data_IF_514982566843
#
_entry.id   IF_514982566843
#
_cell.length_a   1.000
_cell.length_b   1.000
_cell.length_c   1.000
_cell.angle_alpha   90.00
_cell.angle_beta   90.00
_cell.angle_gamma   90.00
#
_symmetry.space_group_name_H-M   'P 1'
#
loop_
_entity.id
_entity.type
_entity.pdbx_description
1 polymer ?
#
# COMPACT_ATOMS: atom_id res chain seq x y z
N UNK A 1 11.19 -17.60 -65.84
CA UNK A 1 9.87 -17.03 -65.16
C UNK A 1 10.31 -18.34 -64.04
N UNK A 2 10.70 -17.60 -63.21
CA UNK A 2 9.68 -16.74 -61.65
C UNK A 2 8.90 -17.84 -60.78
N UNK A 3 9.31 -18.60 -60.09
CA UNK A 3 9.25 -18.01 -58.63
C UNK A 3 10.64 -19.18 -57.40
N UNK A 4 11.11 -18.39 -56.69
CA UNK A 4 11.91 -19.22 -55.48
C UNK A 4 10.63 -18.83 -54.28
N UNK A 5 10.14 -20.02 -54.36
CA UNK A 5 9.55 -20.31 -52.50
C UNK A 5 10.13 -19.60 -51.41
N UNK A 6 10.71 -18.81 -50.93
CA UNK A 6 11.22 -18.41 -49.62
C UNK A 6 9.71 -19.04 -48.63
N UNK A 7 9.94 -19.74 -47.83
CA UNK A 7 9.44 -20.32 -46.59
C UNK A 7 10.37 -19.80 -45.43
N UNK A 8 9.73 -18.40 -45.13
CA UNK A 8 10.44 -17.45 -44.22
C UNK A 8 9.32 -18.57 -42.79
N UNK A 9 10.23 -19.50 -42.08
CA UNK A 9 9.99 -19.93 -41.14
C UNK A 9 10.35 -18.92 -39.74
N UNK A 10 8.87 -17.70 -39.76
CA UNK A 10 9.06 -16.82 -38.93
C UNK A 10 8.44 -18.07 -37.27
N UNK A 11 10.58 -18.26 -36.95
CA UNK A 11 9.93 -19.19 -35.55
C UNK A 11 9.90 -17.34 -34.62
N UNK A 12 8.65 -17.81 -33.88
CA UNK A 12 7.86 -16.91 -32.67
C UNK A 12 8.75 -17.57 -31.48
N UNK A 13 9.59 -16.38 -30.93
CA UNK A 13 10.51 -16.69 -29.51
C UNK A 13 9.42 -16.39 -29.11
N UNK A 14 8.31 -17.64 -28.25
CA UNK A 14 7.67 -17.44 -27.43
C UNK A 14 8.85 -17.17 -26.08
N UNK A 15 9.12 -16.21 -25.86
CA UNK A 15 9.99 -15.54 -24.09
C UNK A 15 8.61 -16.11 -23.27
N UNK A 16 8.51 -17.30 -22.29
CA UNK A 16 8.07 -16.90 -21.66
C UNK A 16 8.25 -15.34 -20.32
N UNK A 17 7.16 -14.40 -20.58
CA UNK A 17 7.17 -13.69 -19.79
C UNK A 17 7.42 -14.22 -18.08
N UNK A 18 8.90 -14.19 -17.45
CA UNK A 18 8.81 -14.90 -16.22
C UNK A 18 7.54 -14.49 -15.47
N UNK A 19 7.27 -15.62 -15.08
CA UNK A 19 6.04 -15.39 -13.53
C UNK A 19 7.11 -15.51 -12.92
N UNK A 20 7.69 -14.07 -12.61
CA UNK A 20 8.77 -13.43 -11.63
C UNK A 20 8.42 -12.20 -11.33
N UNK A 21 7.13 -11.63 -11.07
CA UNK A 21 7.07 -10.77 -10.39
C UNK A 21 7.90 -10.00 -9.11
N UNK A 22 8.46 -8.87 -8.87
CA UNK A 22 9.09 -8.48 -7.87
C UNK A 22 9.10 -8.93 -6.54
N UNK A 23 9.04 -9.82 -5.93
CA UNK A 23 9.24 -10.78 -4.75
C UNK A 23 9.07 -9.55 -3.27
N UNK A 24 8.08 -9.38 -2.61
CA UNK A 24 8.24 -8.89 -1.45
C UNK A 24 9.73 -8.62 -0.39
N UNK A 25 9.85 -9.89 -0.23
CA UNK A 25 11.18 -10.48 0.37
C UNK A 25 12.01 -9.88 -0.47
N UNK A 26 12.95 -10.35 -1.34
CA UNK A 26 13.93 -10.03 -2.77
C UNK A 26 13.86 -8.06 -2.13
N UNK A 27 12.76 -7.45 -2.48
CA UNK A 27 12.77 -5.86 -2.43
C UNK A 27 13.12 -4.94 -0.89
N UNK A 28 12.92 -6.24 0.30
CA UNK A 28 12.77 -5.51 1.26
C UNK A 28 14.57 -6.06 1.58
N UNK A 29 14.85 -7.08 1.04
CA UNK A 29 16.40 -7.36 1.24
C UNK A 29 17.20 -6.26 0.37
N UNK A 30 17.34 -5.70 -0.61
CA UNK A 30 17.77 -4.61 -1.15
C UNK A 30 17.55 -3.20 -0.90
N UNK A 31 16.36 -2.96 -0.13
CA UNK A 31 16.00 -1.65 0.85
C UNK A 31 16.93 -1.58 2.04
N UNK A 32 17.29 -2.98 2.98
CA UNK A 32 17.85 -3.01 3.85
C UNK A 32 19.18 -2.68 3.34
N UNK A 33 19.82 -3.89 2.42
CA UNK A 33 21.32 -3.51 1.74
C UNK A 33 21.45 -2.18 1.60
N UNK A 34 20.89 -1.69 1.59
CA UNK A 34 20.92 0.31 1.18
C UNK A 34 20.89 0.87 2.39
N UNK A 35 20.38 0.60 3.13
CA UNK A 35 20.06 1.86 4.40
C UNK A 35 19.83 1.15 5.75
N UNK A 36 20.50 -0.12 5.56
CA UNK A 36 20.88 -1.00 6.77
C UNK A 36 19.77 -1.27 8.00
N UNK A 37 19.68 -2.22 7.73
CA UNK A 37 18.60 -2.46 8.79
C UNK A 37 18.58 -3.54 10.00
N UNK A 38 17.84 -3.89 10.79
CA UNK A 38 17.92 -5.29 11.85
C UNK A 38 16.61 -6.08 10.75
N UNK A 39 16.94 -7.15 11.12
CA UNK A 39 16.67 -8.63 10.73
C UNK A 39 14.91 -8.31 10.99
N UNK A 40 14.09 -7.57 12.10
CA UNK A 40 12.89 -7.62 12.71
C UNK A 40 12.37 -6.54 11.65
N UNK A 41 13.12 -5.46 11.39
CA UNK A 41 13.31 -4.51 10.29
C UNK A 41 12.42 -4.47 9.11
N UNK A 42 13.70 -5.50 8.24
CA UNK A 42 13.40 -6.81 7.35
C UNK A 42 11.84 -7.29 7.06
N UNK A 43 11.99 -8.02 8.46
CA UNK A 43 10.13 -9.00 8.59
C UNK A 43 9.42 -8.04 8.50
N UNK A 44 9.28 -6.92 9.34
CA UNK A 44 7.96 -6.17 9.45
C UNK A 44 7.88 -5.32 7.76
N UNK A 45 9.39 -5.36 6.72
CA UNK A 45 8.86 -4.96 5.39
C UNK A 45 8.11 -5.94 4.65
N UNK A 46 8.78 -7.39 5.04
CA UNK A 46 8.06 -8.62 4.10
C UNK A 46 6.31 -8.49 4.67
N UNK A 47 6.27 -8.41 5.65
CA UNK A 47 4.77 -7.98 6.18
C UNK A 47 4.05 -7.47 6.09
N UNK A 48 4.30 -5.64 5.38
CA UNK A 48 3.69 -5.02 4.75
C UNK A 48 3.40 -5.00 4.03
N UNK A 49 4.62 -5.41 3.07
CA UNK A 49 4.28 -5.77 1.41
C UNK A 49 3.21 -7.23 1.24
N UNK A 50 3.15 -8.00 1.66
CA UNK A 50 2.40 -9.12 1.69
C UNK A 50 0.53 -8.90 2.22
N UNK A 51 0.53 -7.93 3.16
CA UNK A 51 -0.54 -7.48 3.75
C UNK A 51 -1.21 -6.23 2.55
N UNK A 52 -0.24 -5.57 1.74
CA UNK A 52 -0.24 -4.34 0.71
C UNK A 52 -1.12 -5.05 -0.38
N UNK A 53 -0.08 -6.34 -1.16
CA UNK A 53 -0.49 -7.18 -2.11
C UNK A 53 -2.17 -8.04 -1.54
N UNK A 54 -1.92 -8.51 -0.67
CA UNK A 54 -3.34 -8.91 -0.12
C UNK A 54 -4.69 -8.15 -0.35
N UNK A 55 -4.41 -7.13 0.33
CA UNK A 55 -5.52 -5.75 -0.06
C UNK A 55 -5.71 -5.25 -1.12
N UNK A 56 -4.65 -5.67 -2.11
CA UNK A 56 -4.79 -4.77 -3.53
C UNK A 56 -5.77 -6.15 -4.06
N UNK A 57 -5.38 -7.63 -4.20
CA UNK A 57 -6.13 -8.51 -4.32
C UNK A 57 -7.75 -8.89 -4.06
N UNK A 58 -7.26 -8.66 -3.03
CA UNK A 58 -9.02 -8.38 -1.98
C UNK A 58 -9.87 -7.43 -3.13
N UNK A 59 -8.96 -6.32 -3.16
CA UNK A 59 -10.14 -5.49 -3.92
C UNK A 59 -9.65 -4.88 -5.88
N UNK A 60 -9.57 -5.97 -6.31
CA UNK A 60 -9.64 -6.71 -7.38
C UNK A 60 -8.17 -5.66 -8.25
N UNK A 61 -7.43 -5.29 -7.60
CA UNK A 61 -6.25 -4.61 -8.01
C UNK A 61 -4.58 -4.87 -7.52
N UNK A 62 -4.77 -6.37 -7.88
CA UNK A 62 -3.67 -7.40 -7.55
C UNK A 62 -2.27 -7.48 -9.10
N UNK A 63 -3.27 -6.91 -10.01
CA UNK A 63 -2.38 -6.49 -11.16
C UNK A 63 -1.44 -5.59 -11.17
N UNK A 64 -2.40 -4.39 -11.40
CA UNK A 64 -1.97 -2.99 -10.87
C UNK A 64 -0.87 -2.88 -9.54
N UNK A 65 -1.16 -3.94 -8.36
CA UNK A 65 -0.06 -3.77 -7.46
C UNK A 65 1.00 -4.86 -7.97
N UNK A 66 1.27 -5.42 -8.60
CA UNK A 66 2.51 -6.53 -9.16
C UNK A 66 3.46 -5.45 -10.11
N UNK A 67 2.27 -4.72 -10.88
CA UNK A 67 3.09 -3.85 -11.93
C UNK A 67 3.91 -2.50 -10.86
N UNK A 68 3.43 -2.13 -10.40
CA UNK A 68 3.87 -1.21 -9.16
C UNK A 68 5.17 -1.87 -8.47
N UNK A 69 5.21 -2.97 -8.14
CA UNK A 69 6.25 -3.77 -7.23
C UNK A 69 7.59 -4.07 -8.34
N UNK A 70 6.76 -4.52 -9.73
CA UNK A 70 8.50 -4.53 -10.38
C UNK A 70 8.41 -3.81 -11.08
N UNK A 71 8.55 -2.14 -11.10
CA UNK A 71 8.66 -0.84 -11.02
C UNK A 71 9.75 -0.38 -10.54
N UNK A 72 9.77 -1.02 -9.14
CA UNK A 72 10.38 -0.46 -8.00
C UNK A 72 11.16 -1.62 -7.76
N UNK A 73 11.32 -2.83 -7.98
CA UNK A 73 12.27 -3.60 -8.32
C UNK A 73 13.10 -3.40 -9.65
N UNK A 74 12.87 -2.70 -10.68
CA UNK A 74 13.41 -2.30 -11.48
C UNK A 74 14.26 -0.75 -11.72
N UNK A 75 13.47 0.14 -10.80
CA UNK A 75 14.04 1.83 -10.56
C UNK A 75 14.76 1.75 -9.36
N UNK A 76 14.96 0.87 -8.17
CA UNK A 76 15.10 0.68 -7.14
C UNK A 76 16.81 1.35 -7.45
N UNK A 77 17.53 1.99 -6.76
CA UNK A 77 18.44 2.68 -6.56
C UNK A 77 19.36 3.04 -5.30
N UNK A 78 20.17 2.68 -4.65
CA UNK A 78 20.43 3.44 -3.79
C UNK A 78 21.85 4.51 -3.58
N UNK A 79 21.21 5.37 -3.03
CA UNK A 79 22.23 6.39 -3.46
C UNK A 79 22.29 7.06 -2.22
N UNK A 80 23.71 7.05 -1.37
CA UNK A 80 24.14 7.40 -0.48
C UNK A 80 23.32 7.41 0.99
N UNK A 81 23.15 5.77 1.06
CA UNK A 81 22.12 5.49 2.06
C UNK A 81 20.72 5.69 2.00
N UNK A 82 20.61 5.86 0.83
CA UNK A 82 18.90 6.14 0.44
C UNK A 82 18.35 5.10 -0.51
N UNK A 83 17.41 4.97 -0.18
CA UNK A 83 16.35 4.30 -1.70
C UNK A 83 16.06 5.43 -2.36
N UNK A 84 16.33 5.42 -3.43
CA UNK A 84 15.49 5.81 -4.38
C UNK A 84 15.01 5.27 -5.64
N UNK A 85 13.14 5.86 -6.03
CA UNK A 85 12.72 4.61 -6.73
C UNK A 85 11.71 5.53 -8.05
N UNK A 86 12.23 6.83 -7.95
CA UNK A 86 11.84 7.80 -9.08
C UNK A 86 11.34 6.71 -10.54
N UNK A 87 10.64 7.37 -11.08
CA UNK A 87 9.85 6.57 -12.26
C UNK A 87 8.30 5.89 -12.39
N UNK A 88 8.47 5.30 -10.90
CA UNK A 88 7.51 4.77 -10.70
C UNK A 88 6.10 5.15 -10.29
N UNK A 89 5.76 6.51 -10.20
CA UNK A 89 4.79 7.38 -10.19
C UNK A 89 3.64 6.91 -10.48
N UNK A 90 3.44 6.58 -12.31
CA UNK A 90 2.20 6.08 -12.53
C UNK A 90 1.90 4.77 -12.24
N UNK A 91 2.66 3.76 -11.92
CA UNK A 91 1.71 2.03 -11.57
C UNK A 91 1.70 3.08 -9.98
N UNK A 92 2.48 3.71 -8.94
CA UNK A 92 1.79 3.88 -7.50
C UNK A 92 0.13 4.68 -7.81
N UNK A 93 0.10 5.50 -8.76
CA UNK A 93 -1.26 6.08 -8.88
C UNK A 93 -2.33 5.39 -10.04
N UNK A 94 -1.80 3.78 -10.16
CA UNK A 94 -2.84 3.11 -10.92
C UNK A 94 -3.54 2.08 -9.51
N UNK A 95 -2.51 2.00 -8.36
CA UNK A 95 -2.58 1.31 -7.29
C UNK A 95 -3.35 1.72 -6.36
N UNK A 96 -3.61 3.09 -6.35
CA UNK A 96 -4.16 4.95 -5.95
C UNK A 96 -5.80 4.60 -6.48
N UNK A 97 -5.68 4.69 -7.48
CA UNK A 97 -6.82 4.48 -8.48
C UNK A 97 -7.87 3.59 -7.88
N UNK A 98 -7.25 2.48 -8.46
CA UNK A 98 -7.50 0.96 -8.22
C UNK A 98 -8.55 0.73 -6.58
N UNK A 99 -8.32 1.78 -5.40
CA UNK A 99 -8.51 1.57 -4.20
C UNK A 99 -8.03 0.22 -3.46
N UNK A 100 -6.61 -0.22 -3.97
CA UNK A 100 -5.72 -1.14 -3.39
C UNK A 100 -5.11 -0.51 -1.94
N UNK A 101 -5.21 0.95 -1.42
CA UNK A 101 -4.80 1.63 -0.86
C UNK A 101 -3.43 1.39 -0.19
N UNK A 102 -2.44 1.77 -1.22
CA UNK A 102 -0.84 1.86 -0.91
C UNK A 102 -0.13 3.12 -1.63
N UNK A 103 -1.10 4.19 -1.42
CA UNK A 103 -0.64 5.88 -1.74
C UNK A 103 -0.09 6.02 -0.74
N UNK A 104 1.52 6.11 -1.06
CA UNK A 104 1.91 6.68 0.72
C UNK A 104 3.18 6.02 1.00
N UNK A 105 3.68 5.18 -0.01
CA UNK A 105 5.49 4.52 0.81
C UNK A 105 5.36 3.61 1.49
N UNK A 106 6.53 3.35 2.24
CA UNK A 106 6.99 3.19 3.57
C UNK A 106 5.97 3.46 4.61
N UNK A 107 4.89 3.84 4.89
CA UNK A 107 4.22 4.36 5.72
C UNK A 107 3.97 4.10 6.93
N UNK A 108 4.31 4.38 8.24
CA UNK A 108 3.95 3.85 9.35
C UNK A 108 2.80 2.81 9.28
N UNK A 109 2.52 2.72 11.10
CA UNK A 109 1.42 1.96 11.57
C UNK A 109 0.54 2.90 11.46
N UNK A 110 0.80 4.11 11.55
CA UNK A 110 0.35 5.41 12.03
C UNK A 110 -0.63 6.05 10.59
N UNK A 111 0.15 6.33 9.34
CA UNK A 111 -0.23 6.79 8.30
C UNK A 111 -1.27 5.56 7.77
N UNK A 112 -0.93 4.56 7.80
CA UNK A 112 -1.59 3.17 7.60
C UNK A 112 -3.36 3.25 7.86
N UNK A 113 -3.31 3.72 9.75
CA UNK A 113 -4.71 3.78 10.25
C UNK A 113 -5.42 5.39 10.23
N UNK A 114 -4.76 6.35 9.63
CA UNK A 114 -5.15 7.24 9.12
C UNK A 114 -5.62 7.36 8.23
N UNK A 115 -5.32 6.80 6.68
CA UNK A 115 -5.71 6.40 5.63
C UNK A 115 -7.16 5.27 5.71
N UNK A 116 -6.89 4.63 6.44
CA UNK A 116 -8.40 3.82 6.89
C UNK A 116 -9.63 4.95 7.56
N UNK A 117 -9.08 5.47 8.47
CA UNK A 117 -9.54 6.42 8.96
C UNK A 117 -10.63 6.97 7.85
N UNK A 118 -9.80 8.40 7.17
CA UNK A 118 -10.53 8.77 6.09
C UNK A 118 -11.12 8.25 5.33
N UNK A 119 -11.01 7.45 4.77
CA UNK A 119 -11.57 6.36 3.63
C UNK A 119 -12.94 6.19 4.36
N UNK A 120 -13.06 5.88 5.04
CA UNK A 120 -14.23 5.69 6.15
C UNK A 120 -14.84 6.55 6.10
N UNK A 121 -14.61 7.99 6.44
CA UNK A 121 -15.17 9.38 6.75
C UNK A 121 -16.02 9.47 5.11
N UNK A 122 -15.14 9.47 4.14
CA UNK A 122 -15.32 9.77 2.79
C UNK A 122 -16.42 9.06 2.66
N UNK A 123 -16.41 7.49 2.90
CA UNK A 123 -17.41 6.69 2.47
C UNK A 123 -19.07 6.94 2.62
N UNK A 124 -18.99 7.81 4.34
CA UNK A 124 -19.82 8.39 4.60
C UNK A 124 -20.34 9.68 4.38
N UNK A 125 -19.70 9.96 3.42
CA UNK A 125 -19.96 11.48 2.89
C UNK A 125 -19.23 12.43 4.13
N UNK A 126 -18.64 12.25 5.01
CA UNK A 126 -17.64 13.61 5.90
C UNK A 126 -16.63 13.99 4.74
N UNK A 127 -16.52 15.35 4.74
CA UNK A 127 -15.48 15.89 4.42
C UNK A 127 -14.37 15.99 5.26
N UNK A 128 -13.38 15.30 4.65
CA UNK A 128 -11.80 14.99 5.40
C UNK A 128 -10.78 16.56 5.27
N UNK A 129 -11.13 17.16 4.12
CA UNK A 129 -10.34 18.11 3.52
C UNK A 129 -9.89 19.04 4.20
N UNK A 130 -10.65 19.48 5.34
CA UNK A 130 -10.21 20.24 6.08
C UNK A 130 -9.27 19.61 7.36
N UNK A 131 -9.46 18.40 7.27
CA UNK A 131 -8.00 18.12 8.11
C UNK A 131 -6.62 17.89 8.12
N UNK A 132 -5.94 18.94 8.24
CA UNK A 132 -4.57 19.09 7.68
C UNK A 132 -4.09 18.15 9.18
N UNK A 133 -3.50 16.58 8.40
CA UNK A 133 -2.93 16.05 9.68
C UNK A 133 -2.09 16.41 10.32
N UNK A 134 -2.74 16.17 12.09
CA UNK A 134 -1.53 16.09 13.01
C UNK A 134 -0.37 16.72 13.15
N UNK A 135 0.83 17.12 12.92
CA UNK A 135 1.89 17.42 12.23
C UNK A 135 2.98 16.53 13.13
N UNK A 136 3.73 16.45 12.53
CA UNK A 136 5.21 15.87 13.06
C UNK A 136 5.62 15.00 14.13
N UNK A 137 4.42 14.07 14.82
CA UNK A 137 4.86 13.09 16.01
C UNK A 137 5.64 12.08 14.96
N UNK A 138 6.41 11.79 15.33
CA UNK A 138 7.30 10.69 14.70
C UNK A 138 6.64 8.96 15.06
N UNK A 139 5.70 8.40 14.55
CA UNK A 139 5.18 7.18 14.45
C UNK A 139 6.19 5.86 15.14
N UNK A 140 5.62 6.50 16.14
CA UNK A 140 6.91 5.42 17.55
C UNK A 140 5.15 3.87 17.45
N UNK A 141 5.75 2.84 17.18
CA UNK A 141 5.16 1.58 17.67
C UNK A 141 4.00 1.45 18.71
N UNK A 142 4.20 2.27 19.67
CA UNK A 142 2.98 2.30 20.70
C UNK A 142 1.61 3.29 19.68
N UNK A 143 2.17 4.17 19.55
CA UNK A 143 1.43 5.06 18.24
C UNK A 143 0.66 4.40 17.45
N UNK A 144 1.56 3.60 16.52
CA UNK A 144 1.39 3.06 15.65
C UNK A 144 0.33 2.18 16.16
N UNK A 145 0.32 0.91 17.24
CA UNK A 145 -0.67 0.16 17.32
C UNK A 145 -1.99 0.95 18.24
N UNK A 146 -1.84 2.36 18.82
CA UNK A 146 -2.83 2.83 19.06
C UNK A 146 -3.79 3.58 18.04
N UNK A 147 -2.72 4.02 16.96
CA UNK A 147 -4.08 4.54 15.69
C UNK A 147 -4.39 3.35 14.95
N UNK A 148 -4.09 2.27 14.92
CA UNK A 148 -4.41 0.77 14.38
C UNK A 148 -5.53 0.68 15.05
N UNK A 149 -6.18 0.76 16.46
CA UNK A 149 -7.04 0.65 17.33
C UNK A 149 -8.13 1.20 17.04
N UNK A 150 -7.70 2.47 17.13
CA UNK A 150 -8.49 3.94 16.13
C UNK A 150 -9.46 3.80 15.04
N UNK A 151 -8.33 2.96 14.37
CA UNK A 151 -9.06 3.30 12.86
C UNK A 151 -10.26 1.71 12.68
N UNK A 152 -9.57 0.79 13.67
CA UNK A 152 -10.78 -0.50 13.60
C UNK A 152 -12.12 0.37 14.62
N UNK A 153 -12.10 0.54 15.34
CA UNK A 153 -12.93 1.32 16.05
C UNK A 153 -13.96 2.06 15.21
N UNK A 154 -13.87 3.27 14.03
CA UNK A 154 -13.96 3.84 13.19
C UNK A 154 -14.61 3.03 12.23
N UNK A 155 -13.97 2.14 11.73
CA UNK A 155 -14.68 1.15 10.73
C UNK A 155 -15.28 0.32 11.28
N UNK A 156 -15.43 0.05 12.09
CA UNK A 156 -16.84 -0.90 12.93
C UNK A 156 -18.20 0.17 13.15
N UNK A 157 -17.44 1.47 13.05
CA UNK A 157 -18.64 2.59 13.85
C UNK A 157 -19.21 2.73 12.78
N UNK A 158 -21.17 3.01 12.64
CA UNK A 158 -21.98 3.60 11.23
C UNK A 158 -22.15 4.49 10.96
N UNK A 159 -22.19 4.64 9.62
CA UNK A 159 -22.41 6.24 9.30
C UNK A 159 -23.21 6.81 9.68
N UNK A 160 -23.95 6.93 10.30
CA UNK A 160 -25.34 7.71 10.92
C UNK A 160 -24.50 7.91 12.39
N UNK A 161 -24.28 7.01 13.26
CA UNK A 161 -22.92 7.14 13.92
C UNK A 161 -21.95 8.21 13.81
N UNK A 162 -21.04 8.15 13.03
CA UNK A 162 -20.03 9.47 12.80
C UNK A 162 -20.81 10.41 11.81
N UNK A 163 -21.59 10.85 11.60
CA UNK A 163 -22.13 11.50 11.63
C UNK A 163 -23.04 12.42 12.35
N UNK A 164 -23.23 11.51 13.64
CA UNK A 164 -23.85 12.40 14.78
C UNK A 164 -24.97 12.24 15.14
N UNK A 165 -25.41 11.10 13.70
CA UNK A 165 -27.27 11.02 13.94
C UNK A 165 -28.07 9.95 14.30
N UNK A 166 -26.95 9.43 14.93
CA UNK A 166 -26.79 8.54 16.08
C UNK A 166 -26.33 8.19 17.33
N UNK A 167 -27.15 8.69 18.44
CA UNK A 167 -26.64 8.67 19.96
C UNK A 167 -26.07 7.53 20.43
N UNK A 168 -26.82 6.19 20.14
CA UNK A 168 -26.86 5.05 21.16
C UNK A 168 -25.45 4.60 20.37
N UNK A 169 -25.55 4.79 18.99
CA UNK A 169 -23.77 4.26 18.61
C UNK A 169 -22.85 5.14 18.83
N UNK A 170 -23.05 6.25 19.54
CA UNK A 170 -21.67 6.98 20.08
C UNK A 170 -21.47 6.48 21.20
N UNK A 171 -22.12 6.17 22.13
CA UNK A 171 -22.02 5.25 23.71
C UNK A 171 -20.78 4.22 23.30
N UNK A 172 -21.26 3.66 21.94
CA UNK A 172 -20.48 2.03 22.05
C UNK A 172 -19.29 2.69 20.84
N UNK A 173 -19.35 3.70 19.86
CA UNK A 173 -18.13 4.62 19.60
C UNK A 173 -16.63 4.59 21.03
N UNK A 174 -17.48 5.44 21.43
CA UNK A 174 -16.49 6.03 22.57
C UNK A 174 -15.86 4.77 23.47
N UNK A 175 -16.62 3.73 23.45
CA UNK A 175 -16.25 2.55 24.98
C UNK A 175 -15.29 1.94 23.97
N UNK A 176 -15.16 1.74 22.75
CA UNK A 176 -14.21 1.21 21.81
C UNK A 176 -12.86 2.03 21.84
N UNK A 177 -13.14 3.33 21.72
CA UNK A 177 -12.12 4.12 21.80
C UNK A 177 -11.07 3.98 22.97
N UNK A 178 -11.93 3.99 23.71
CA UNK A 178 -11.36 3.96 25.46
C UNK A 178 -10.91 2.88 25.77
N UNK A 179 -10.86 2.07 25.40
CA UNK A 179 -10.16 0.55 24.92
C UNK A 179 -8.96 0.26 24.65
N UNK A 180 -8.43 1.12 23.70
CA UNK A 180 -7.61 1.33 22.56
C UNK A 180 -5.93 0.82 23.26
#
# INVERSE_FOLDING_TARGET
MIRKDLAFFFAALFFPAACGGASPTALCDRVCDCTGCSDSERDDCVDTLDDAQRRAENAGCGDAYDDYLSCIDGELTCLDGKVDADGCESEAEAVADCGGGIVGGVGNACEAAANRIIAKFDSCGIDTSGSSGGGGAECSAALGAQAQCLADCVEATSCATLQGTDQAGLQEYSSCVAAC
#
